data_IF_204557745616
#
_entry.id   IF_204557745616
#
_cell.length_a   1.000
_cell.length_b   1.000
_cell.length_c   1.000
_cell.angle_alpha   90.00
_cell.angle_beta   90.00
_cell.angle_gamma   90.00
#
_symmetry.space_group_name_H-M   'P 1'
#
loop_
_entity.id
_entity.type
_entity.pdbx_description
1 polymer ?
#
# COMPACT_ATOMS: atom_id res chain seq x y z
N UNK A 1 -12.49 3.64 7.58
CA UNK A 1 -11.50 2.69 8.40
C UNK A 1 -10.65 2.13 7.14
N UNK A 2 -9.08 2.44 7.11
CA UNK A 2 -8.30 1.60 6.53
C UNK A 2 -7.35 1.20 7.73
N UNK A 3 -6.82 0.26 6.80
CA UNK A 3 -5.92 -0.89 7.44
C UNK A 3 -4.60 -1.36 6.54
N UNK A 4 -3.42 -0.79 7.19
CA UNK A 4 -2.67 -1.78 6.53
C UNK A 4 -1.80 -2.37 6.85
N UNK A 5 -1.54 -4.05 6.98
CA UNK A 5 -0.87 -4.83 7.53
C UNK A 5 0.20 -5.65 6.49
N UNK A 6 0.99 -6.26 7.27
CA UNK A 6 2.08 -6.99 6.49
C UNK A 6 1.72 -7.27 4.79
N UNK A 7 0.91 -8.12 5.20
CA UNK A 7 0.49 -9.19 4.17
C UNK A 7 -1.07 -8.33 3.56
N UNK A 8 -1.95 -7.87 3.74
CA UNK A 8 -3.32 -6.94 3.00
C UNK A 8 -3.17 -5.94 4.10
N UNK A 9 -4.37 -5.59 2.71
CA UNK A 9 -4.97 -3.65 3.26
C UNK A 9 -6.34 -4.55 3.43
N UNK A 10 -7.02 -3.56 4.58
CA UNK A 10 -8.56 -3.56 4.63
C UNK A 10 -9.07 -2.26 4.51
N UNK A 11 -10.65 -2.27 3.69
CA UNK A 11 -11.22 -1.04 3.86
C UNK A 11 -12.50 -1.03 4.39
N UNK A 12 -13.25 -1.23 5.41
CA UNK A 12 -14.62 -0.42 5.80
C UNK A 12 -14.91 0.82 6.07
N UNK A 13 -16.31 0.67 5.40
CA UNK A 13 -16.90 2.02 5.71
C UNK A 13 -18.55 1.55 5.65
N UNK A 14 -19.05 3.30 6.45
CA UNK A 14 -20.60 2.57 5.88
C UNK A 14 -21.41 3.20 4.79
N UNK A 15 -22.40 2.29 4.08
CA UNK A 15 -22.92 2.60 2.93
C UNK A 15 -24.02 3.40 3.02
N UNK A 16 -24.73 4.46 2.22
CA UNK A 16 -25.43 5.07 2.54
C UNK A 16 -26.60 3.83 2.29
N UNK A 17 -28.16 3.87 2.96
CA UNK A 17 -28.70 3.38 3.06
C UNK A 17 -29.51 2.97 1.95
N UNK A 18 -29.55 3.96 1.06
CA UNK A 18 -30.09 3.87 -0.31
C UNK A 18 -29.52 3.50 -1.16
N UNK A 19 -27.96 3.03 -0.90
CA UNK A 19 -27.32 1.93 -2.06
C UNK A 19 -27.57 0.94 -1.91
N UNK A 20 -27.72 0.38 -3.30
CA UNK A 20 -27.97 -1.09 -3.86
C UNK A 20 -27.53 -2.32 -4.23
N UNK A 21 -25.94 -1.42 -3.84
CA UNK A 21 -24.84 -2.51 -3.99
C UNK A 21 -24.76 -3.13 -3.18
N UNK A 22 -24.97 -4.88 -3.76
CA UNK A 22 -25.20 -6.19 -3.40
C UNK A 22 -23.72 -7.09 -3.84
N UNK A 23 -23.20 -7.32 -2.42
CA UNK A 23 -21.71 -8.45 -2.42
C UNK A 23 -22.01 -8.50 -0.73
N UNK A 24 -20.76 -10.37 -1.44
CA UNK A 24 -20.95 -10.71 -0.03
C UNK A 24 -19.90 -9.81 1.29
N UNK A 25 -19.59 -8.72 0.14
CA UNK A 25 -18.67 -8.25 1.38
C UNK A 25 -19.40 -6.93 1.79
N UNK A 26 -20.71 -6.45 2.20
CA UNK A 26 -21.66 -6.36 2.25
C UNK A 26 -22.38 -6.88 3.67
N UNK A 27 -21.94 -6.00 5.00
CA UNK A 27 -23.03 -6.51 6.44
C UNK A 27 -23.97 -5.74 6.96
N UNK A 28 -24.99 -6.11 7.41
CA UNK A 28 -25.99 -5.09 8.08
C UNK A 28 -25.66 -5.84 9.81
N UNK A 29 -25.17 -4.74 10.48
CA UNK A 29 -24.76 -4.95 11.96
C UNK A 29 -25.77 -3.98 13.17
N UNK A 30 -25.99 -4.56 13.65
CA UNK A 30 -26.57 -3.98 15.15
C UNK A 30 -25.62 -3.63 16.04
N UNK A 31 -25.62 -1.90 16.38
CA UNK A 31 -24.69 -1.73 17.34
C UNK A 31 -25.00 -1.23 18.54
N UNK A 32 -26.57 -1.38 18.59
CA UNK A 32 -27.59 -0.77 19.87
C UNK A 32 -27.44 -1.57 20.66
N UNK A 33 -27.82 -1.17 21.69
CA UNK A 33 -28.18 -2.42 23.59
C UNK A 33 -29.49 -3.06 23.19
N UNK A 34 -29.37 -4.10 23.54
CA UNK A 34 -30.84 -5.17 23.66
C UNK A 34 -32.04 -4.76 23.46
N UNK A 35 -32.89 -4.47 22.19
CA UNK A 35 -33.98 -4.01 22.56
C UNK A 35 -34.04 -2.62 21.95
N UNK A 36 -33.06 -2.21 20.98
CA UNK A 36 -32.89 -1.34 20.39
C UNK A 36 -33.18 -1.40 18.77
N UNK A 37 -34.23 -1.46 18.16
CA UNK A 37 -34.43 -2.48 17.02
C UNK A 37 -33.82 -1.74 15.40
N UNK A 38 -33.97 -0.37 15.75
CA UNK A 38 -34.17 0.46 14.22
C UNK A 38 -33.10 1.60 14.57
N UNK A 39 -32.43 2.56 15.70
CA UNK A 39 -31.40 3.57 15.63
C UNK A 39 -30.20 2.80 15.33
N UNK A 40 -29.89 2.20 15.23
CA UNK A 40 -28.22 1.27 15.25
C UNK A 40 -28.01 0.44 14.43
N UNK A 41 -28.84 0.66 13.39
CA UNK A 41 -28.20 -0.23 12.44
C UNK A 41 -27.57 -0.01 11.53
N UNK A 42 -26.60 -0.47 10.90
CA UNK A 42 -25.75 -0.06 10.11
C UNK A 42 -25.33 -0.56 8.46
N UNK A 43 -25.42 -0.35 7.61
CA UNK A 43 -24.96 -1.19 6.58
C UNK A 43 -23.41 -0.77 5.85
N UNK A 44 -22.33 -1.75 5.85
CA UNK A 44 -21.03 -1.82 6.24
C UNK A 44 -20.74 -2.19 4.46
N UNK A 45 -20.04 -1.78 4.22
CA UNK A 45 -18.73 -2.66 3.03
C UNK A 45 -17.97 -2.59 3.94
N UNK A 46 -17.04 -4.15 3.60
CA UNK A 46 -15.80 -4.33 4.39
C UNK A 46 -14.70 -5.12 3.65
N UNK A 47 -14.05 -5.32 2.91
CA UNK A 47 -12.92 -6.11 2.55
C UNK A 47 -11.89 -6.52 2.54
N UNK A 48 -11.37 -7.52 2.22
CA UNK A 48 -9.71 -7.25 2.54
C UNK A 48 -9.04 -7.67 1.04
N UNK A 49 -7.76 -6.67 0.58
CA UNK A 49 -7.14 -6.99 -0.48
C UNK A 49 -5.64 -7.76 0.17
N UNK A 50 -5.45 -8.69 -0.19
CA UNK A 50 -4.95 -10.23 0.06
C UNK A 50 -3.82 -9.91 -0.63
N UNK A 51 -2.25 -9.57 -0.30
CA UNK A 51 -1.43 -9.58 -1.48
C UNK A 51 -1.02 -7.97 -1.84
N UNK A 52 -1.74 -6.84 -0.69
CA UNK A 52 -1.60 -5.11 -1.00
C UNK A 52 -0.84 -4.96 0.44
N UNK A 53 -0.41 -5.91 1.13
CA UNK A 53 0.08 -5.17 2.53
C UNK A 53 1.16 -4.93 2.42
N UNK A 54 2.24 -3.83 3.03
CA UNK A 54 3.40 -3.48 2.95
C UNK A 54 4.26 -5.01 2.92
N UNK A 55 4.68 -5.94 3.55
CA UNK A 55 5.27 -6.91 3.36
C UNK A 55 5.65 -7.28 1.97
N UNK A 56 4.25 -7.79 1.74
CA UNK A 56 3.81 -8.41 0.46
C UNK A 56 4.19 -6.99 -0.94
N UNK A 57 3.77 -6.30 -0.51
CA UNK A 57 3.97 -5.21 -1.93
C UNK A 57 6.01 -4.99 -1.84
N UNK A 58 6.35 -4.73 -0.51
CA UNK A 58 8.11 -4.61 -0.81
C UNK A 58 9.10 -6.09 -1.40
N UNK A 59 8.30 -7.42 -1.16
CA UNK A 59 8.35 -8.35 -2.06
C UNK A 59 8.60 -7.86 -3.75
N UNK A 60 7.46 -7.59 -3.49
CA UNK A 60 6.60 -7.49 -5.28
C UNK A 60 8.03 -6.54 -5.91
N UNK A 61 8.37 -5.88 -4.93
CA UNK A 61 8.89 -4.21 -5.67
C UNK A 61 10.24 -4.55 -5.75
N UNK A 62 11.09 -5.54 -5.14
CA UNK A 62 12.23 -6.36 -5.25
C UNK A 62 12.46 -7.63 -5.82
N UNK A 63 11.22 -8.30 -6.45
CA UNK A 63 11.43 -9.45 -7.32
C UNK A 63 11.49 -8.00 -9.01
N UNK A 64 10.36 -7.39 -8.63
CA UNK A 64 10.86 -6.77 -9.91
C UNK A 64 12.05 -6.03 -10.09
N UNK A 65 12.75 -5.38 -9.28
CA UNK A 65 14.36 -5.50 -9.19
C UNK A 65 14.95 -6.35 -9.86
N UNK A 66 14.79 -7.49 -9.14
CA UNK A 66 15.60 -8.41 -10.02
C UNK A 66 15.25 -8.68 -11.13
N UNK A 67 14.04 -9.17 -11.45
CA UNK A 67 13.70 -9.75 -12.72
C UNK A 67 13.84 -8.97 -13.97
N UNK A 68 14.38 -7.06 -13.79
CA UNK A 68 14.76 -6.37 -14.66
C UNK A 68 16.19 -6.74 -14.89
N UNK A 69 17.16 -6.76 -13.97
CA UNK A 69 18.66 -7.07 -13.95
C UNK A 69 19.11 -5.78 -13.77
N UNK A 70 18.13 -5.20 -12.57
CA UNK A 70 18.68 -3.81 -12.26
C UNK A 70 20.26 -3.78 -11.58
N UNK A 71 20.28 -2.71 -11.14
CA UNK A 71 21.62 -2.63 -9.86
C UNK A 71 20.88 -1.70 -8.91
N UNK A 72 20.20 -0.44 -9.41
CA UNK A 72 19.75 0.47 -8.59
C UNK A 72 18.50 0.22 -8.32
N UNK A 73 18.31 0.64 -6.71
CA UNK A 73 17.36 0.53 -6.11
C UNK A 73 16.92 2.65 -5.78
N UNK A 74 15.58 2.72 -6.78
CA UNK A 74 15.33 4.20 -6.58
C UNK A 74 14.53 4.47 -5.53
N UNK A 75 13.94 3.47 -4.72
CA UNK A 75 13.32 3.97 -3.61
C UNK A 75 13.79 3.72 -2.23
N UNK A 76 15.36 2.78 -2.60
CA UNK A 76 16.17 3.45 -1.51
C UNK A 76 17.17 4.75 -1.33
N UNK A 77 17.54 4.59 -0.14
CA UNK A 77 18.16 6.20 0.09
C UNK A 77 19.82 6.38 -1.08
N UNK A 78 19.98 7.12 -1.20
CA UNK A 78 21.07 7.42 -1.88
C UNK A 78 22.29 6.98 -1.15
N UNK A 79 23.05 5.98 -1.48
CA UNK A 79 24.22 5.25 -1.24
C UNK A 79 23.82 3.90 -0.32
N UNK A 80 22.92 3.46 -0.14
CA UNK A 80 22.41 2.80 0.50
C UNK A 80 23.10 1.35 -0.21
N UNK A 81 23.69 0.68 0.33
CA UNK A 81 23.73 -0.79 -0.62
C UNK A 81 23.41 -1.91 0.09
N UNK A 82 22.08 -2.63 -0.04
CA UNK A 82 21.30 -3.58 -0.07
C UNK A 82 21.85 -4.80 -0.82
N UNK A 83 21.63 -5.81 -0.03
CA UNK A 83 22.08 -7.24 -0.72
C UNK A 83 19.82 -7.89 -0.64
N UNK A 84 19.69 -8.29 -2.23
CA UNK A 84 18.37 -8.71 -1.87
C UNK A 84 18.65 -10.45 -2.33
N UNK A 85 18.07 -11.47 -1.36
CA UNK A 85 18.75 -12.93 -1.32
C UNK A 85 18.07 -13.65 -2.42
N UNK A 86 17.86 -14.57 -2.36
CA UNK A 86 17.06 -15.66 -3.07
C UNK A 86 15.86 -15.36 -3.90
N UNK A 87 15.44 -14.87 -5.21
CA UNK A 87 14.45 -14.22 -5.16
C UNK A 87 13.72 -15.48 -6.08
N UNK A 88 12.19 -16.03 -6.22
CA UNK A 88 11.95 -16.54 -6.68
C UNK A 88 10.51 -15.93 -8.03
N UNK A 89 10.70 -15.59 -9.14
CA UNK A 89 10.19 -14.89 -9.98
C UNK A 89 9.29 -15.79 -11.04
N UNK A 90 8.23 -15.71 -10.94
CA UNK A 90 6.90 -16.44 -12.00
C UNK A 90 7.31 -15.73 -13.60
N UNK A 91 7.88 -16.40 -14.38
CA UNK A 91 8.08 -16.04 -16.07
C UNK A 91 6.73 -16.57 -16.62
N UNK A 92 6.24 -15.53 -16.99
CA UNK A 92 4.73 -15.12 -17.41
C UNK A 92 4.54 -16.22 -18.84
N UNK A 93 5.90 -15.99 -19.59
CA UNK A 93 5.86 -16.80 -21.11
C UNK A 93 6.00 -18.82 -20.99
N UNK A 94 6.52 -18.88 -19.67
CA UNK A 94 6.83 -20.51 -19.98
C UNK A 94 6.41 -21.21 -18.74
N UNK A 95 5.52 -20.68 -18.28
CA UNK A 95 5.09 -21.68 -16.70
C UNK A 95 6.64 -21.81 -15.76
N UNK A 96 7.67 -21.01 -15.99
CA UNK A 96 8.72 -21.54 -15.36
C UNK A 96 9.10 -20.75 -14.40
N UNK A 97 9.84 -20.75 -12.96
CA UNK A 97 10.03 -20.10 -11.96
C UNK A 97 11.34 -19.81 -11.89
N UNK A 98 12.14 -18.57 -12.52
CA UNK A 98 12.93 -18.15 -12.43
C UNK A 98 14.07 -18.16 -11.00
N UNK A 99 15.00 -18.55 -10.39
CA UNK A 99 15.37 -18.17 -9.26
C UNK A 99 16.85 -17.71 -9.50
N UNK A 100 16.83 -16.24 -8.97
CA UNK A 100 17.66 -15.67 -8.73
C UNK A 100 18.55 -16.13 -7.53
N UNK A 101 19.71 -15.91 -7.60
CA UNK A 101 20.79 -16.34 -6.24
C UNK A 101 21.17 -14.38 -6.04
N UNK A 102 21.52 -13.69 -4.97
CA UNK A 102 21.49 -12.95 -4.26
C UNK A 102 22.41 -11.22 -5.44
N UNK A 103 21.66 -10.46 -5.40
CA UNK A 103 21.65 -9.61 -6.11
C UNK A 103 22.58 -8.24 -5.24
N UNK A 104 22.96 -7.66 -5.72
CA UNK A 104 22.94 -6.24 -4.83
C UNK A 104 22.76 -5.20 -5.61
N UNK A 105 22.18 -4.34 -4.60
CA UNK A 105 21.56 -2.96 -5.16
C UNK A 105 22.09 -2.07 -4.65
N UNK A 106 21.99 -0.64 -4.96
CA UNK A 106 22.45 1.28 -4.80
C UNK A 106 21.23 1.60 -4.92
N UNK A 107 21.04 2.15 -3.51
CA UNK A 107 20.28 3.07 -3.41
C UNK A 107 20.46 4.29 -4.68
N UNK A 108 19.50 5.20 -4.83
CA UNK A 108 19.93 6.27 -5.57
C UNK A 108 18.74 7.52 -4.90
N UNK A 109 18.02 7.01 -4.44
CA UNK A 109 16.76 8.07 -3.82
C UNK A 109 16.12 9.13 -4.85
N UNK A 110 15.77 8.69 -5.79
CA UNK A 110 15.25 8.62 -7.05
C UNK A 110 13.69 8.81 -7.07
N UNK A 111 12.95 9.71 -6.02
CA UNK A 111 11.42 9.78 -5.42
C UNK A 111 10.59 9.59 -7.12
N UNK A 112 11.08 10.28 -8.02
CA UNK A 112 9.38 10.37 -9.16
C UNK A 112 9.71 8.64 -9.71
N UNK A 113 10.89 8.41 -10.21
CA UNK A 113 10.97 7.27 -10.14
C UNK A 113 10.86 5.99 -10.01
N UNK A 114 11.03 6.23 -7.75
CA UNK A 114 10.00 5.40 -7.26
C UNK A 114 9.02 5.25 -7.14
N UNK A 115 7.97 6.04 -7.48
CA UNK A 115 6.66 6.30 -7.70
C UNK A 115 6.13 5.96 -8.93
N UNK A 116 6.67 5.67 -9.56
CA UNK A 116 6.08 5.36 -11.12
C UNK A 116 6.57 3.75 -11.13
N UNK A 117 7.93 3.39 -10.77
CA UNK A 117 7.57 2.06 -10.79
C UNK A 117 6.79 1.09 -9.30
N UNK A 118 6.66 1.76 -8.73
CA UNK A 118 5.49 1.36 -7.50
C UNK A 118 4.13 1.49 -8.06
N UNK A 119 3.76 2.53 -8.66
CA UNK A 119 2.53 2.88 -9.18
C UNK A 119 2.33 1.36 -10.64
N UNK A 120 3.56 1.11 -11.01
CA UNK A 120 2.98 -0.16 -11.70
C UNK A 120 3.05 -1.67 -11.82
N UNK A 121 3.45 -1.35 -10.11
CA UNK A 121 3.15 -3.26 -9.54
C UNK A 121 1.71 -3.00 -8.89
N UNK A 122 1.31 -1.76 -8.67
CA UNK A 122 -0.44 -1.71 -8.27
C UNK A 122 -1.50 -1.36 -8.87
N UNK A 123 -1.00 -1.64 -9.93
CA UNK A 123 -1.83 -1.21 -11.45
C UNK A 123 -1.85 -2.31 -12.04
N UNK A 124 -2.17 -3.40 -11.94
CA UNK A 124 -1.77 -4.68 -12.79
C UNK A 124 -2.74 -4.72 -14.02
N UNK A 125 -2.56 -3.84 -15.06
CA UNK A 125 -3.18 -3.78 -15.97
C UNK A 125 -3.71 -5.82 -17.03
N UNK A 126 -3.36 -6.28 -16.50
CA UNK A 126 -3.86 -7.73 -16.98
C UNK A 126 -4.43 -8.18 -16.52
N UNK A 127 -5.48 -8.28 -15.56
CA UNK A 127 -6.83 -8.43 -14.84
C UNK A 127 -7.64 -7.31 -15.58
N UNK A 128 -8.76 -8.15 -16.00
CA UNK A 128 -9.83 -7.32 -16.75
C UNK A 128 -10.07 -6.27 -16.25
N UNK A 129 -10.44 -4.91 -16.75
CA UNK A 129 -10.79 -4.00 -16.68
C UNK A 129 -12.19 -3.94 -15.55
N UNK A 130 -12.71 -3.17 -15.02
CA UNK A 130 -13.90 -3.28 -14.03
C UNK A 130 -14.69 -2.68 -14.95
N UNK A 131 -15.54 -3.59 -15.82
CA UNK A 131 -16.26 -3.31 -16.76
C UNK A 131 -17.29 -2.16 -16.76
N UNK A 132 -17.68 -2.19 -15.57
CA UNK A 132 -19.40 -1.48 -15.11
C UNK A 132 -19.32 -0.86 -13.70
N UNK A 133 -18.59 -0.96 -12.82
CA UNK A 133 -18.41 -0.62 -11.37
C UNK A 133 -17.27 0.08 -10.65
N UNK A 134 -17.20 1.05 -10.09
CA UNK A 134 -16.11 1.39 -9.36
C UNK A 134 -15.38 -0.18 -8.56
N UNK A 135 -14.05 0.47 -9.25
CA UNK A 135 -13.23 -0.85 -8.21
C UNK A 135 -12.02 -0.35 -7.84
N UNK A 136 -11.84 -1.14 -6.56
CA UNK A 136 -10.50 -1.13 -5.42
C UNK A 136 -9.54 -2.18 -6.00
N UNK A 137 -8.10 -2.36 -5.30
CA UNK A 137 -7.36 -3.15 -5.61
C UNK A 137 -7.36 -4.11 -6.12
N UNK A 138 -7.02 -4.85 -6.59
CA UNK A 138 -6.88 -6.15 -7.68
C UNK A 138 -8.58 -6.07 -8.18
N UNK A 139 -8.92 -5.55 -8.88
CA UNK A 139 -10.13 -4.74 -9.64
C UNK A 139 -11.19 -5.57 -8.67
N UNK A 140 -11.90 -5.52 -7.16
CA UNK A 140 -12.65 -5.92 -6.29
C UNK A 140 -13.84 -5.10 -6.55
N UNK A 141 -14.95 -5.19 -7.47
CA UNK A 141 -15.73 -4.47 -7.09
C UNK A 141 -16.17 -3.34 -5.60
N UNK A 142 -16.47 -2.40 -5.69
CA UNK A 142 -17.21 -1.45 -4.63
C UNK A 142 -18.23 -0.86 -4.90
N UNK A 143 -18.66 0.16 -4.05
CA UNK A 143 -19.58 0.61 -4.16
C UNK A 143 -19.21 1.92 -4.49
N UNK A 144 -20.56 2.75 -4.72
CA UNK A 144 -20.12 4.03 -4.87
C UNK A 144 -20.10 4.84 -3.89
N UNK A 145 -18.96 5.74 -3.81
CA UNK A 145 -17.84 5.85 -2.69
C UNK A 145 -17.43 7.17 -2.80
N UNK A 146 -17.77 8.14 -1.91
CA UNK A 146 -17.51 10.05 -2.16
C UNK A 146 -16.86 10.07 -1.28
N UNK A 147 -15.41 10.19 -1.00
CA UNK A 147 -14.71 10.64 -0.41
C UNK A 147 -14.63 12.14 0.33
N UNK A 148 -15.64 13.05 0.07
CA UNK A 148 -15.99 14.14 0.56
C UNK A 148 -16.90 13.76 1.74
N UNK A 149 -17.51 13.02 1.32
CA UNK A 149 -18.95 12.80 2.49
C UNK A 149 -18.20 11.91 4.18
N UNK A 150 -17.12 11.09 3.31
CA UNK A 150 -16.45 10.04 4.42
C UNK A 150 -15.37 10.25 4.97
N UNK A 151 -14.88 10.17 6.61
CA UNK A 151 -14.00 10.39 7.18
C UNK A 151 -13.44 9.26 7.15
N UNK A 152 -12.02 8.89 6.75
CA UNK A 152 -11.30 7.59 6.20
C UNK A 152 -10.45 7.96 7.72
N UNK A 153 -9.85 7.13 8.64
CA UNK A 153 -9.24 6.54 9.96
C UNK A 153 -7.95 5.27 8.83
N UNK A 154 -7.06 5.44 9.38
CA UNK A 154 -5.51 5.07 8.40
C UNK A 154 -5.22 4.73 9.71
N UNK A 155 -4.77 2.86 10.22
CA UNK A 155 -4.40 2.33 10.81
C UNK A 155 -3.18 1.58 10.43
N UNK A 156 -2.33 1.33 11.25
CA UNK A 156 -1.39 0.17 11.46
C UNK A 156 -0.20 0.68 10.37
N UNK A 157 0.31 0.43 9.19
CA UNK A 157 1.47 1.03 8.59
C UNK A 157 1.25 2.65 8.03
N UNK A 158 -0.53 2.87 7.97
CA UNK A 158 -0.73 4.18 7.51
C UNK A 158 -0.25 5.49 8.69
N UNK A 159 -0.42 4.46 10.19
CA UNK A 159 0.12 5.41 11.39
C UNK A 159 1.41 5.78 11.40
N UNK A 160 1.73 4.04 11.10
CA UNK A 160 3.33 4.35 11.87
C UNK A 160 4.29 5.18 10.73
N UNK A 161 4.21 5.01 9.40
CA UNK A 161 4.81 5.74 8.12
C UNK A 161 4.27 7.49 8.10
N UNK A 162 3.09 7.63 8.55
CA UNK A 162 2.86 9.39 8.47
C UNK A 162 3.59 9.87 9.37
N UNK A 163 3.51 9.10 10.39
CA UNK A 163 4.09 9.79 11.81
C UNK A 163 5.62 9.56 11.79
N UNK A 164 6.13 8.58 11.44
CA UNK A 164 7.79 8.74 11.08
C UNK A 164 8.20 10.08 10.22
N UNK A 165 7.27 10.14 9.16
CA UNK A 165 7.68 11.59 8.79
C UNK A 165 7.37 13.22 9.32
N UNK A 166 6.48 12.78 10.41
CA UNK A 166 6.18 13.92 11.32
C UNK A 166 4.85 14.37 10.35
N UNK A 167 4.06 13.80 10.09
CA UNK A 167 2.55 13.69 8.94
C UNK A 167 1.35 13.22 9.41
N UNK A 168 1.89 12.56 11.21
CA UNK A 168 0.77 12.02 11.47
C UNK A 168 -0.62 12.77 11.91
N UNK A 169 -1.51 12.72 12.39
CA UNK A 169 -2.99 13.12 12.72
C UNK A 169 -3.43 13.29 11.44
N UNK A 170 -4.69 14.81 10.98
CA UNK A 170 -4.87 14.67 10.28
C UNK A 170 -3.65 14.93 9.13
N UNK A 171 -4.31 13.88 7.50
CA UNK A 171 -3.33 13.05 6.68
C UNK A 171 -3.73 14.84 5.80
N UNK A 172 -2.11 14.81 5.33
CA UNK A 172 -1.77 16.07 4.56
C UNK A 172 -0.85 15.37 3.01
N UNK A 173 -1.35 14.83 2.23
CA UNK A 173 -1.01 14.17 1.30
C UNK A 173 0.17 15.04 0.54
N UNK A 174 0.30 16.59 0.49
CA UNK A 174 1.56 17.55 0.01
C UNK A 174 2.86 17.47 1.34
N UNK A 175 2.53 17.77 2.22
CA UNK A 175 2.98 17.65 3.53
C UNK A 175 3.60 16.34 3.41
N UNK A 176 3.07 14.99 3.56
CA UNK A 176 3.76 13.73 3.76
C UNK A 176 4.94 13.61 2.63
N UNK A 177 4.33 13.91 1.24
CA UNK A 177 4.91 13.46 -0.15
C UNK A 177 5.93 14.57 -0.22
N UNK A 178 5.94 15.58 0.43
CA UNK A 178 7.15 16.74 0.58
C UNK A 178 8.17 15.78 1.80
N UNK A 179 8.05 15.43 2.62
CA UNK A 179 8.88 15.34 3.72
C UNK A 179 9.43 13.70 3.37
N UNK A 180 8.56 12.75 2.64
CA UNK A 180 9.25 12.23 2.11
C UNK A 180 10.36 12.14 0.58
N UNK A 181 9.83 12.95 0.13
CA UNK A 181 10.92 13.07 -0.96
C UNK A 181 11.97 13.91 -0.12
N UNK A 182 12.36 14.41 0.36
CA UNK A 182 13.29 15.03 1.26
C UNK A 182 14.19 14.13 1.71
N UNK A 183 13.65 13.07 2.26
CA UNK A 183 14.29 11.94 3.09
C UNK A 183 14.60 11.08 1.87
N UNK A 184 14.18 10.70 1.02
CA UNK A 184 14.90 9.59 -0.11
C UNK A 184 15.97 10.25 -1.01
N UNK A 185 15.83 11.65 -1.13
CA UNK A 185 17.02 12.42 -1.49
C UNK A 185 18.30 12.54 -0.57
N UNK A 186 17.89 12.49 0.92
CA UNK A 186 19.37 12.14 1.57
C UNK A 186 20.38 10.77 1.60
N UNK A 187 21.49 11.47 1.70
CA UNK A 187 22.78 10.42 1.84
C UNK A 187 22.59 9.13 2.81
N UNK A 188 22.37 8.06 2.46
CA UNK A 188 22.77 7.54 3.69
C UNK A 188 23.56 7.27 4.66
N UNK A 189 24.58 7.79 4.34
CA UNK A 189 25.19 8.50 5.89
C UNK A 189 24.65 9.66 6.83
N UNK A 190 24.37 10.03 6.21
CA UNK A 190 23.54 11.11 6.89
C UNK A 190 22.56 10.99 7.40
N UNK A 191 21.68 9.88 7.52
CA UNK A 191 20.29 9.31 7.61
C UNK A 191 21.51 8.70 8.82
N UNK A 192 22.47 8.00 8.71
CA UNK A 192 22.89 7.00 9.96
C UNK A 192 23.16 7.81 10.90
N UNK A 193 23.65 9.08 10.86
CA UNK A 193 24.06 9.47 12.04
C UNK A 193 22.70 10.48 12.48
N UNK A 194 22.04 10.85 11.61
CA UNK A 194 20.28 11.68 12.58
C UNK A 194 19.98 10.79 13.35
N UNK A 195 20.37 9.77 14.29
CA UNK A 195 19.32 8.77 15.03
C UNK A 195 17.87 8.53 14.75
N UNK A 196 17.59 9.39 13.50
CA UNK A 196 16.23 8.71 13.21
C UNK A 196 15.84 7.14 12.80
N UNK A 197 15.44 6.60 13.73
CA UNK A 197 15.34 4.79 14.10
C UNK A 197 14.56 4.72 12.96
N UNK A 198 15.63 4.27 12.06
CA UNK A 198 14.83 3.23 10.77
C UNK A 198 13.78 2.46 10.88
N UNK A 199 13.28 2.35 11.66
CA UNK A 199 12.39 1.53 12.28
C UNK A 199 11.43 1.53 10.75
N UNK A 200 11.64 0.39 10.04
CA UNK A 200 11.03 0.02 9.01
C UNK A 200 10.44 0.65 7.74
N UNK A 201 11.63 1.77 7.76
CA UNK A 201 11.39 2.72 6.32
C UNK A 201 11.22 2.06 4.91
N UNK A 202 11.61 0.59 4.84
CA UNK A 202 11.35 0.16 3.65
C UNK A 202 9.45 0.04 3.27
N UNK A 203 8.41 0.01 4.13
CA UNK A 203 7.28 0.17 4.33
C UNK A 203 6.71 1.59 4.08
N UNK A 204 7.03 2.73 4.05
CA UNK A 204 6.74 4.27 3.74
C UNK A 204 6.42 4.20 2.62
N UNK A 205 6.91 3.43 1.27
CA UNK A 205 6.55 3.88 0.00
C UNK A 205 5.42 3.19 -1.14
N UNK A 206 4.75 2.64 -0.22
CA UNK A 206 3.60 2.06 -0.86
C UNK A 206 2.58 3.26 -1.05
N UNK A 207 2.45 4.35 -0.51
CA UNK A 207 0.77 5.21 -1.28
C UNK A 207 1.77 5.80 -2.85
#
# INVERSE_FOLDING_TARGET
MIDMGGASVQIAFEMPKTEDFVSKDVFEINLGPDGSQNDFNYKIYSTTFLGYGANEGLKKYEASLVSRGESEDSCAPKGLSKTIGDVSVKARLFLKTLNFHRMKFQGSGQWDKCLTRLSSLIDDKTEPACSEQTCFLGYVPAPTFNLSTVQLYGFSEYWYTTSSFGAGGEYDFEKFTSEVRKFCGKDWVDIQVSRIRLFKMYFGFFF
#
